data_IF_682871442761
#
_entry.id   IF_682871442761
#
_cell.length_a   1.000
_cell.length_b   1.000
_cell.length_c   1.000
_cell.angle_alpha   90.00
_cell.angle_beta   90.00
_cell.angle_gamma   90.00
#
_symmetry.space_group_name_H-M   'P 1'
#
loop_
_entity.id
_entity.type
_entity.pdbx_description
1 polymer ?
#
# COMPACT_ATOMS: atom_id res chain seq x y z
N UNK A 1 -8.99 -16.19 -21.82
CA UNK A 1 -8.43 -15.35 -21.28
C UNK A 1 -8.73 -14.22 -21.47
N UNK A 2 -8.68 -13.08 -20.19
CA UNK A 2 -8.91 -11.89 -20.45
C UNK A 2 -7.54 -10.48 -20.44
N UNK A 3 -7.66 -9.41 -21.25
CA UNK A 3 -7.04 -8.47 -20.51
C UNK A 3 -7.08 -8.19 -19.13
N UNK A 4 -6.10 -7.60 -18.08
CA UNK A 4 -5.98 -7.06 -17.00
C UNK A 4 -6.57 -5.55 -17.02
N UNK A 5 -6.48 -5.09 -18.18
CA UNK A 5 -7.38 -3.59 -18.52
C UNK A 5 -8.81 -4.07 -18.75
N UNK A 6 -9.71 -3.28 -18.17
CA UNK A 6 -11.20 -3.72 -18.43
C UNK A 6 -11.53 -3.01 -19.29
N UNK A 7 -12.69 -3.79 -20.12
CA UNK A 7 -13.22 -3.29 -20.94
C UNK A 7 -13.43 -1.32 -21.57
N UNK A 8 -13.81 -0.97 -20.46
CA UNK A 8 -14.54 0.75 -20.69
C UNK A 8 -12.98 1.42 -20.41
N UNK A 9 -11.76 0.85 -19.99
CA UNK A 9 -10.89 1.74 -20.20
C UNK A 9 -9.49 1.11 -21.62
N UNK A 10 -9.83 0.74 -21.67
CA UNK A 10 -9.03 0.45 -23.24
C UNK A 10 -9.26 1.86 -24.26
N UNK A 11 -7.94 1.90 -24.67
CA UNK A 11 -7.70 2.90 -25.27
C UNK A 11 -6.93 2.66 -26.77
N UNK A 12 -6.96 3.47 -27.69
CA UNK A 12 -5.74 3.12 -28.57
C UNK A 12 -4.21 3.70 -27.58
N UNK A 13 -3.39 2.01 -27.91
CA UNK A 13 -2.19 2.53 -27.66
C UNK A 13 -1.16 3.44 -28.40
N UNK A 14 -0.21 4.18 -27.60
CA UNK A 14 0.64 5.09 -28.09
C UNK A 14 2.06 3.67 -27.49
N UNK A 15 1.52 3.35 -26.51
CA UNK A 15 2.41 2.23 -25.62
C UNK A 15 2.52 0.90 -25.92
N UNK A 16 3.33 0.29 -26.62
CA UNK A 16 3.38 -1.41 -26.94
C UNK A 16 3.65 -2.14 -25.80
N UNK A 17 2.99 -3.57 -25.51
CA UNK A 17 3.32 -4.29 -24.39
C UNK A 17 4.75 -5.03 -24.72
N UNK A 18 5.48 -5.32 -24.36
CA UNK A 18 6.28 -6.08 -24.11
C UNK A 18 6.80 -7.61 -24.67
N UNK A 19 5.51 -8.67 -24.54
CA UNK A 19 4.99 -9.35 -24.94
C UNK A 19 3.84 -9.04 -26.16
N UNK A 20 4.20 -10.29 -26.75
CA UNK A 20 3.31 -10.58 -28.54
C UNK A 20 2.20 -10.82 -27.72
N UNK A 21 1.10 -10.47 -28.85
CA UNK A 21 0.05 -11.03 -28.45
C UNK A 21 -0.48 -12.51 -28.93
N UNK A 22 -0.23 -13.38 -28.48
CA UNK A 22 -0.03 -14.82 -28.41
C UNK A 22 0.57 -15.12 -27.49
N UNK A 23 1.12 -14.22 -26.57
CA UNK A 23 1.53 -14.93 -24.96
C UNK A 23 0.41 -15.52 -24.53
N UNK A 24 0.93 -16.54 -23.57
CA UNK A 24 0.17 -17.01 -22.76
C UNK A 24 1.29 -17.11 -20.97
N UNK A 25 0.55 -16.90 -19.92
CA UNK A 25 1.06 -16.93 -19.02
C UNK A 25 1.20 -18.42 -18.34
N UNK A 26 1.97 -18.60 -17.42
CA UNK A 26 1.91 -20.47 -17.01
C UNK A 26 1.22 -20.71 -16.22
N UNK A 27 0.58 -20.01 -15.36
CA UNK A 27 -0.62 -20.47 -14.45
C UNK A 27 -1.30 -19.28 -14.56
N UNK A 28 -2.50 -19.61 -13.77
CA UNK A 28 -3.62 -18.69 -13.96
C UNK A 28 -3.52 -17.52 -12.65
N UNK A 29 -4.03 -16.28 -12.83
CA UNK A 29 -3.92 -15.02 -11.97
C UNK A 29 -5.17 -14.51 -12.37
N UNK A 30 -6.00 -13.45 -11.71
CA UNK A 30 -6.99 -12.58 -11.19
C UNK A 30 -6.81 -11.04 -11.12
N UNK A 31 -7.39 -10.39 -11.73
CA UNK A 31 -7.32 -8.88 -11.15
C UNK A 31 -8.78 -8.32 -10.60
N UNK A 32 -8.57 -7.47 -9.65
CA UNK A 32 -10.54 -6.90 -9.40
C UNK A 32 -11.04 -6.30 -10.90
N UNK A 33 -12.09 -5.92 -10.71
CA UNK A 33 -13.14 -5.45 -11.65
C UNK A 33 -14.03 -4.49 -10.87
N UNK A 34 -14.41 -3.40 -11.33
CA UNK A 34 -15.32 -2.61 -10.88
C UNK A 34 -16.23 -2.37 -11.71
N UNK A 35 -17.75 -1.50 -11.60
CA UNK A 35 -18.88 -1.01 -12.18
C UNK A 35 -17.98 0.78 -12.28
N UNK A 36 -18.20 0.76 -14.15
CA UNK A 36 -17.63 1.60 -14.72
C UNK A 36 -18.25 3.04 -14.30
N UNK A 37 -19.00 2.97 -13.39
CA UNK A 37 -19.37 4.58 -12.12
C UNK A 37 -17.56 5.00 -11.26
N UNK A 38 -16.97 3.61 -11.13
CA UNK A 38 -15.84 3.96 -10.09
C UNK A 38 -14.52 4.67 -10.91
N UNK A 39 -14.51 5.68 -10.38
CA UNK A 39 -13.34 6.83 -11.14
C UNK A 39 -12.37 6.99 -10.48
N UNK A 40 -12.19 6.76 -9.30
CA UNK A 40 -11.08 7.42 -8.54
C UNK A 40 -11.56 6.81 -6.79
N UNK A 41 -10.32 5.93 -6.42
CA UNK A 41 -10.25 5.45 -4.90
C UNK A 41 -9.33 5.92 -3.76
N UNK A 42 -9.74 6.54 -2.55
CA UNK A 42 -8.84 6.86 -1.59
C UNK A 42 -8.10 5.69 -0.88
N UNK A 43 -7.01 5.84 -0.81
CA UNK A 43 -6.47 5.00 0.35
C UNK A 43 -5.84 5.64 1.03
N UNK A 44 -5.91 5.82 2.67
CA UNK A 44 -5.94 6.07 3.74
C UNK A 44 -5.35 4.90 4.99
N UNK A 45 -3.83 5.69 5.13
CA UNK A 45 -2.64 5.13 6.25
C UNK A 45 -2.99 5.97 7.22
N UNK A 46 -3.95 5.35 8.39
CA UNK A 46 -4.07 6.27 9.61
C UNK A 46 -3.13 5.54 10.81
N UNK A 47 -2.28 5.99 11.03
CA UNK A 47 -1.16 5.25 12.18
C UNK A 47 -1.11 6.60 13.61
N UNK A 48 -0.99 5.20 14.55
CA UNK A 48 -0.63 5.66 15.66
C UNK A 48 0.79 5.19 15.98
N UNK A 49 1.95 5.75 16.24
CA UNK A 49 3.22 5.32 16.16
C UNK A 49 3.39 5.83 18.36
N UNK A 50 3.96 4.55 19.02
CA UNK A 50 4.88 4.35 20.12
C UNK A 50 6.24 3.99 20.18
N UNK A 51 7.25 3.85 20.90
CA UNK A 51 8.37 3.75 21.66
C UNK A 51 8.19 3.08 22.90
N UNK A 52 7.07 3.03 24.06
CA UNK A 52 7.61 3.23 25.41
C UNK A 52 5.99 2.10 25.46
N UNK A 53 6.71 0.53 25.73
CA UNK A 53 5.57 -0.15 25.64
C UNK A 53 4.29 0.10 26.82
N UNK A 54 4.89 0.99 27.78
CA UNK A 54 3.55 1.26 28.61
C UNK A 54 2.58 2.11 28.01
N UNK A 55 2.97 2.41 26.77
CA UNK A 55 1.80 3.57 25.52
C UNK A 55 1.16 2.69 25.09
N UNK A 56 1.56 0.76 25.07
CA UNK A 56 0.48 0.27 24.36
C UNK A 56 -0.93 0.75 24.41
N UNK A 57 -1.55 0.63 25.73
CA UNK A 57 -2.87 1.11 26.17
C UNK A 57 -3.57 2.51 25.27
N UNK A 58 -3.06 3.52 25.55
CA UNK A 58 -2.97 4.71 25.19
C UNK A 58 -3.15 4.15 23.67
N UNK A 59 -2.20 4.14 22.90
CA UNK A 59 -1.85 3.63 21.41
C UNK A 59 -3.09 2.80 20.81
N UNK A 60 -3.63 1.90 21.35
CA UNK A 60 -4.84 1.05 21.10
C UNK A 60 -6.02 1.96 21.18
N UNK A 61 -6.37 2.78 22.32
CA UNK A 61 -7.06 3.41 22.23
C UNK A 61 -7.42 4.74 21.33
N UNK A 62 -6.51 4.89 20.89
CA UNK A 62 -6.31 6.11 19.62
C UNK A 62 -6.73 5.37 18.27
N UNK A 63 -5.67 4.04 18.07
CA UNK A 63 -6.46 3.61 16.87
C UNK A 63 -7.90 2.95 16.67
N UNK A 64 -8.51 2.52 18.04
CA UNK A 64 -10.31 2.74 18.73
C UNK A 64 -10.82 3.59 18.23
N UNK A 65 -10.49 5.14 18.75
CA UNK A 65 -11.16 6.37 18.05
C UNK A 65 -10.70 6.50 16.69
N UNK A 66 -9.99 6.11 16.01
CA UNK A 66 -9.90 6.73 14.86
C UNK A 66 -10.69 5.31 13.98
N UNK A 67 -10.62 4.28 14.07
CA UNK A 67 -11.90 3.25 13.63
C UNK A 67 -13.14 3.42 14.19
N UNK A 68 -13.69 4.23 15.25
CA UNK A 68 -15.02 4.29 16.04
C UNK A 68 -15.55 5.33 14.62
N UNK A 69 -14.56 6.32 14.30
CA UNK A 69 -15.14 7.08 12.94
C UNK A 69 -15.48 6.54 11.59
N UNK A 70 -15.32 5.43 11.27
CA UNK A 70 -15.72 4.70 9.61
C UNK A 70 -17.17 4.54 9.67
N UNK A 71 -17.87 3.89 11.03
CA UNK A 71 -19.17 4.01 11.28
C UNK A 71 -20.31 4.96 11.10
N UNK A 72 -18.97 6.25 11.05
CA UNK A 72 -20.09 7.01 10.69
C UNK A 72 -20.50 7.50 9.11
N UNK A 73 -21.36 8.92 8.79
CA UNK A 73 -21.81 8.96 7.45
C UNK A 73 -20.14 9.08 6.66
N UNK A 74 -19.81 8.62 5.12
CA UNK A 74 -19.21 8.84 4.55
C UNK A 74 -18.20 7.60 4.77
N UNK A 75 -17.89 6.73 5.58
CA UNK A 75 -16.90 6.19 6.28
C UNK A 75 -16.65 5.34 4.75
N UNK A 76 -15.02 5.08 5.12
CA UNK A 76 -14.55 3.69 4.10
C UNK A 76 -15.68 2.54 4.08
N UNK A 77 -15.41 2.39 3.08
CA UNK A 77 -15.90 0.90 2.68
C UNK A 77 -15.41 -0.33 2.57
N UNK A 78 -14.03 -0.41 2.91
CA UNK A 78 -13.30 -1.55 3.64
C UNK A 78 -12.12 -1.04 4.82
N UNK A 79 -12.09 -1.59 5.34
CA UNK A 79 -10.70 -1.36 6.33
C UNK A 79 -10.17 -2.31 7.14
N UNK A 80 -8.67 -2.48 7.54
CA UNK A 80 -7.97 -3.39 7.90
C UNK A 80 -7.20 -3.00 8.66
N UNK A 81 -6.48 -3.40 10.11
CA UNK A 81 -5.48 -3.11 11.04
C UNK A 81 -4.13 -3.69 10.85
N UNK A 82 -3.22 -3.36 11.41
CA UNK A 82 -2.13 -3.84 11.40
C UNK A 82 -0.97 -3.15 12.19
N UNK A 83 0.28 -3.73 12.73
CA UNK A 83 0.79 -3.67 13.67
C UNK A 83 2.60 -4.58 12.95
N UNK A 84 3.19 -2.56 13.19
CA UNK A 84 5.12 -2.80 12.99
C UNK A 84 5.85 -2.46 13.96
N UNK A 85 7.11 -2.83 13.98
CA UNK A 85 7.78 -2.34 14.67
C UNK A 85 8.90 -1.64 13.29
N UNK A 86 9.63 -0.41 13.38
CA UNK A 86 10.00 0.07 12.45
C UNK A 86 11.55 0.07 13.08
N UNK A 87 12.92 0.54 12.19
CA UNK A 87 14.19 0.22 12.33
C UNK A 87 14.82 1.29 13.83
N UNK A 88 13.62 1.89 13.73
CA UNK A 88 14.13 2.81 15.21
C UNK A 88 13.59 2.58 16.51
N UNK A 89 13.25 1.25 16.48
CA UNK A 89 12.26 0.35 17.76
C UNK A 89 10.83 1.23 17.73
N UNK A 90 10.12 1.71 17.09
CA UNK A 90 8.90 2.17 17.54
C UNK A 90 7.57 1.11 16.74
N UNK A 91 6.82 1.12 17.58
CA UNK A 91 5.67 0.85 17.37
C UNK A 91 4.77 1.21 16.44
N UNK A 92 3.85 0.92 15.78
CA UNK A 92 3.34 1.71 14.73
C UNK A 92 2.35 0.75 14.20
N UNK A 93 0.73 1.25 15.01
CA UNK A 93 -0.35 0.32 14.85
C UNK A 93 -0.98 1.41 13.52
N UNK A 94 -1.35 0.61 12.16
CA UNK A 94 -1.71 1.44 11.61
C UNK A 94 -3.66 0.96 10.84
N UNK A 95 -4.39 1.66 10.83
CA UNK A 95 -5.72 1.37 10.41
C UNK A 95 -5.11 1.84 8.30
N UNK A 96 -5.78 1.01 7.41
CA UNK A 96 -6.11 0.97 6.24
C UNK A 96 -7.37 1.08 5.58
N UNK A 97 -7.73 2.15 5.33
CA UNK A 97 -8.87 2.23 4.85
C UNK A 97 -8.85 3.24 3.28
N UNK A 98 -10.09 2.11 2.70
CA UNK A 98 -10.28 2.09 0.97
C UNK A 98 -11.76 3.35 1.17
N UNK A 99 -11.85 4.27 0.41
CA UNK A 99 -13.32 5.00 -0.06
C UNK A 99 -13.36 4.45 -1.65
N UNK A 100 -14.74 4.47 -2.07
CA UNK A 100 -14.89 4.49 -3.35
C UNK A 100 -14.85 5.41 -4.09
N UNK A 101 -15.27 6.67 -3.26
CA UNK A 101 -15.33 8.26 -3.76
C UNK A 101 -14.79 9.06 -3.16
N UNK A 102 -13.53 9.93 -3.48
CA UNK A 102 -12.93 11.05 -2.83
C UNK A 102 -13.93 12.07 -2.03
N UNK A 103 -14.94 12.26 -3.12
CA UNK A 103 -16.24 13.34 -2.74
C UNK A 103 -16.55 12.55 -0.83
N UNK A 104 -16.96 11.43 -0.78
CA UNK A 104 -17.18 10.88 0.46
C UNK A 104 -16.10 10.86 1.01
N UNK A 105 -14.72 10.63 1.28
CA UNK A 105 -13.44 10.60 1.98
C UNK A 105 -13.47 12.32 2.03
N UNK A 106 -13.32 12.74 1.51
CA UNK A 106 -13.20 14.65 1.99
C UNK A 106 -14.61 15.22 2.75
N UNK A 107 -15.75 14.36 2.48
CA UNK A 107 -16.75 14.80 3.45
C UNK A 107 -16.35 14.04 5.42
N UNK A 108 -16.24 12.82 5.16
CA UNK A 108 -16.17 12.15 6.47
C UNK A 108 -14.68 13.07 7.02
N UNK A 109 -13.40 13.37 6.31
CA UNK A 109 -12.40 14.02 6.75
C UNK A 109 -12.67 15.52 7.22
N UNK A 110 -13.74 16.40 6.80
CA UNK A 110 -13.86 17.49 7.17
C UNK A 110 -15.34 17.09 8.28
N UNK A 111 -15.69 16.35 8.79
CA UNK A 111 -16.55 15.98 9.22
C UNK A 111 -16.08 16.47 10.50
N UNK A 112 -16.82 17.13 12.21
CA UNK A 112 -16.81 17.44 13.03
C UNK A 112 -15.51 16.70 13.91
N UNK A 113 -16.04 15.11 14.28
CA UNK A 113 -15.33 13.88 14.67
C UNK A 113 -14.00 13.97 14.51
N UNK A 114 -13.57 14.01 13.11
CA UNK A 114 -12.67 13.77 12.45
C UNK A 114 -11.46 14.54 11.83
N UNK A 115 -11.92 15.88 11.85
CA UNK A 115 -10.97 17.21 11.77
C UNK A 115 -11.05 17.38 13.35
N UNK A 116 -11.90 17.91 13.90
CA UNK A 116 -11.68 18.34 15.27
C UNK A 116 -10.81 17.22 16.12
N UNK A 117 -10.69 16.07 16.14
CA UNK A 117 -10.01 15.19 16.65
C UNK A 117 -8.31 15.37 16.67
N UNK A 118 -8.25 15.79 14.93
CA UNK A 118 -6.84 15.77 14.34
C UNK A 118 -6.10 17.17 14.66
N UNK A 119 -7.02 18.46 14.45
CA UNK A 119 -6.53 19.80 14.79
C UNK A 119 -6.29 19.60 15.87
N UNK A 120 -6.83 19.15 17.18
CA UNK A 120 -6.96 19.52 18.64
C UNK A 120 -5.40 19.51 18.98
N UNK A 121 -4.95 20.34 19.83
CA UNK A 121 -3.30 20.30 20.53
C UNK A 121 -3.17 19.18 21.42
N UNK A 122 -4.19 18.25 21.77
CA UNK A 122 -4.24 17.27 22.28
C UNK A 122 -2.99 16.02 21.68
N UNK A 123 -3.06 16.05 20.62
CA UNK A 123 -2.58 15.62 19.80
C UNK A 123 -0.84 15.64 19.90
N UNK A 124 -0.48 17.01 20.22
CA UNK A 124 0.82 17.37 20.46
C UNK A 124 1.07 16.96 21.77
N UNK A 125 0.37 16.63 23.07
CA UNK A 125 0.27 16.27 23.97
C UNK A 125 0.02 15.04 24.59
N UNK A 126 -0.06 13.96 23.69
CA UNK A 126 -0.50 12.85 24.42
C UNK A 126 0.38 11.80 24.15
N UNK A 127 2.08 12.37 23.71
CA UNK A 127 3.03 11.36 23.87
C UNK A 127 2.90 10.44 22.95
N UNK A 128 2.25 10.11 21.92
CA UNK A 128 2.32 9.40 20.97
C UNK A 128 2.29 10.54 19.52
N UNK A 129 2.92 9.48 18.59
CA UNK A 129 2.82 9.86 17.40
C UNK A 129 1.66 9.73 16.45
N UNK A 130 1.23 10.49 15.13
CA UNK A 130 -0.06 10.31 14.50
C UNK A 130 0.15 10.12 13.19
N UNK A 131 0.05 9.89 12.26
CA UNK A 131 0.37 10.06 10.63
C UNK A 131 -1.31 9.78 9.90
N UNK A 132 -0.83 10.53 8.65
CA UNK A 132 -1.95 9.93 7.30
C UNK A 132 -1.25 10.49 6.68
N UNK A 133 -1.31 9.03 5.83
CA UNK A 133 -0.53 8.99 4.45
C UNK A 133 -2.18 8.47 3.14
N UNK A 134 -1.84 8.90 2.72
CA UNK A 134 -3.66 9.57 1.82
C UNK A 134 -3.30 9.58 0.31
N UNK A 135 -3.27 8.64 -0.36
CA UNK A 135 -3.40 8.84 -2.10
C UNK A 135 -4.38 8.28 -2.43
N UNK A 136 -4.67 8.95 -3.84
CA UNK A 136 -5.81 9.04 -4.75
C UNK A 136 -5.85 8.41 -6.03
N UNK A 137 -5.48 7.27 -5.99
CA UNK A 137 -5.58 6.98 -7.51
C UNK A 137 -6.48 6.73 -8.35
N UNK A 138 -6.50 7.59 -9.67
CA UNK A 138 -7.93 7.17 -10.77
C UNK A 138 -8.01 5.76 -10.83
N UNK A 139 -8.90 5.01 -11.35
CA UNK A 139 -9.07 3.72 -11.96
C UNK A 139 -8.22 2.93 -12.95
N UNK A 140 -7.71 4.41 -13.82
CA UNK A 140 -6.56 4.33 -14.56
C UNK A 140 -5.21 3.89 -14.11
N UNK A 141 -5.26 4.85 -13.10
CA UNK A 141 -3.67 4.69 -11.89
C UNK A 141 -3.20 3.63 -10.94
N UNK A 142 -4.22 2.29 -11.31
CA UNK A 142 -3.72 1.25 -10.19
C UNK A 142 -4.16 0.16 -10.96
N UNK A 143 -3.69 -0.93 -10.25
CA UNK A 143 -3.81 -2.56 -10.84
C UNK A 143 -3.70 -2.98 -9.44
N UNK A 144 -4.44 -4.55 -9.88
CA UNK A 144 -4.83 -5.38 -8.77
C UNK A 144 -4.09 -7.06 -9.34
N UNK A 145 -3.25 -7.88 -8.71
CA UNK A 145 -3.54 -9.25 -9.17
C UNK A 145 -3.63 -10.17 -8.21
N UNK A 146 -3.83 -11.13 -7.71
CA UNK A 146 -4.58 -12.22 -7.09
C UNK A 146 -4.14 -13.69 -7.50
N UNK A 147 -3.84 -14.12 -6.99
CA UNK A 147 -3.92 -15.90 -6.78
C UNK A 147 -4.44 -16.76 -6.36
N UNK A 148 -6.14 -15.93 -6.21
CA UNK A 148 -7.35 -16.64 -5.98
C UNK A 148 -8.81 -15.33 -6.44
N UNK A 149 -9.73 -15.74 -5.80
CA UNK A 149 -10.83 -15.39 -6.96
C UNK A 149 -11.81 -14.61 -5.68
N UNK A 150 -11.76 -15.26 -4.48
CA UNK A 150 -12.82 -14.95 -3.76
C UNK A 150 -11.99 -13.57 -2.41
N UNK A 151 -12.77 -12.96 -1.58
CA UNK A 151 -12.91 -12.62 -0.41
C UNK A 151 -11.51 -11.30 -0.95
N UNK A 152 -11.83 -10.59 -2.04
CA UNK A 152 -10.56 -9.84 -2.52
C UNK A 152 -10.22 -8.90 -1.45
N UNK A 153 -8.86 -8.87 -0.39
CA UNK A 153 -8.41 -7.79 0.53
C UNK A 153 -8.11 -6.30 -0.23
N UNK A 154 -7.78 -4.85 0.73
CA UNK A 154 -7.41 -4.38 -0.13
C UNK A 154 -8.30 -3.39 -1.12
N UNK A 155 -8.10 -2.69 -1.85
CA UNK A 155 -8.90 -2.28 -2.91
C UNK A 155 -9.70 -2.87 -3.88
N UNK A 156 -9.55 -3.89 -3.71
CA UNK A 156 -10.46 -5.44 -4.57
C UNK A 156 -11.54 -5.28 -3.61
N UNK A 157 -11.93 -4.87 -2.62
CA UNK A 157 -12.93 -5.25 -1.48
C UNK A 157 -13.84 -4.10 -2.05
N UNK A 158 -13.60 -3.29 -2.69
CA UNK A 158 -14.18 -1.57 -2.67
C UNK A 158 -14.46 -2.19 -4.73
N UNK A 159 -13.40 -2.62 -5.23
CA UNK A 159 -13.78 -2.61 -6.81
C UNK A 159 -15.16 -3.77 -7.09
N UNK A 160 -15.30 -5.12 -5.68
CA UNK A 160 -16.87 -5.58 -5.49
C UNK A 160 -16.41 -7.00 -6.83
N UNK A 161 -15.58 -7.08 -8.03
CA UNK A 161 -15.53 -8.01 -8.64
C UNK A 161 -14.53 -8.55 -8.95
N UNK A 162 -14.56 -9.74 -9.96
CA UNK A 162 -12.94 -10.22 -10.17
C UNK A 162 -13.05 -10.86 -11.44
N UNK A 163 -11.96 -10.69 -12.30
CA UNK A 163 -11.54 -10.96 -13.58
C UNK A 163 -12.08 -12.93 -13.73
N UNK A 164 -11.80 -13.31 -15.26
CA UNK A 164 -11.64 -14.45 -15.47
C UNK A 164 -10.05 -14.26 -15.52
N UNK A 165 -9.34 -15.27 -16.16
CA UNK A 165 -7.42 -15.74 -16.01
C UNK A 165 -7.08 -14.82 -16.82
N UNK A 166 -6.46 -13.92 -16.68
CA UNK A 166 -5.60 -12.66 -17.40
C UNK A 166 -4.80 -12.80 -17.71
N UNK A 167 -4.36 -12.29 -18.78
CA UNK A 167 -3.02 -12.15 -19.61
C UNK A 167 -1.67 -11.54 -19.24
N UNK A 168 -2.42 -10.67 -18.98
CA UNK A 168 -0.59 -9.45 -18.44
C UNK A 168 -0.14 -10.15 -16.92
N UNK A 169 0.47 -11.03 -17.41
CA UNK A 169 1.24 -11.41 -15.50
C UNK A 169 2.17 -12.47 -16.40
N UNK A 170 2.95 -12.93 -15.27
CA UNK A 170 3.88 -14.39 -15.47
C UNK A 170 5.59 -13.43 -15.93
N UNK A 171 5.75 -12.16 -16.32
CA UNK A 171 6.96 -11.53 -16.71
C UNK A 171 6.78 -10.13 -16.31
N UNK A 172 8.18 -10.21 -16.21
CA UNK A 172 9.01 -8.95 -15.34
C UNK A 172 8.54 -7.10 -16.64
N UNK A 173 7.68 -6.34 -16.47
CA UNK A 173 6.82 -5.43 -16.86
C UNK A 173 5.27 -5.49 -17.09
N UNK A 174 5.00 -7.04 -16.80
CA UNK A 174 3.63 -7.06 -16.69
C UNK A 174 3.24 -6.27 -15.53
N UNK A 175 2.71 -5.86 -14.34
CA UNK A 175 2.51 -5.14 -13.04
C UNK A 175 2.26 -3.61 -13.66
N UNK A 176 3.30 -2.80 -14.75
CA UNK A 176 3.11 -1.99 -15.82
C UNK A 176 1.68 -2.19 -16.53
N UNK A 177 1.81 -3.24 -17.53
CA UNK A 177 1.40 -3.50 -18.15
C UNK A 177 -0.28 -3.97 -17.96
N UNK A 178 -0.71 -3.71 -16.88
CA UNK A 178 -1.97 -3.72 -15.93
C UNK A 178 -2.45 -2.80 -15.49
N UNK A 179 -1.76 -1.54 -15.64
CA UNK A 179 -1.94 -0.16 -15.41
C UNK A 179 -2.88 0.10 -16.70
N UNK A 180 -4.33 0.33 -16.57
CA UNK A 180 -4.82 1.27 -17.90
C UNK A 180 -3.88 2.10 -18.46
N UNK A 181 -3.51 3.42 -17.62
CA UNK A 181 -3.00 4.61 -18.12
C UNK A 181 -1.59 3.98 -19.15
N UNK A 182 -1.14 3.09 -18.55
CA UNK A 182 0.39 2.63 -19.47
C UNK A 182 0.26 2.37 -20.86
N UNK A 183 -1.41 2.44 -21.50
CA UNK A 183 -1.20 2.54 -22.90
C UNK A 183 -0.82 3.58 -23.23
N UNK A 184 -1.17 4.43 -22.48
CA UNK A 184 -0.34 5.63 -23.80
C UNK A 184 0.32 7.06 -22.46
N UNK A 185 0.85 6.78 -21.34
CA UNK A 185 1.31 7.07 -20.62
C UNK A 185 2.62 6.27 -19.73
N UNK A 186 4.03 7.08 -19.30
CA UNK A 186 4.54 6.31 -18.42
C UNK A 186 5.31 6.19 -17.32
N UNK A 187 3.78 6.54 -16.88
CA UNK A 187 4.13 7.06 -15.11
C UNK A 187 5.61 7.53 -14.72
N UNK A 188 5.83 8.39 -15.39
CA UNK A 188 7.37 9.22 -15.32
C UNK A 188 7.08 9.80 -13.95
N UNK A 189 8.07 9.31 -12.66
CA UNK A 189 8.03 10.47 -12.05
C UNK A 189 8.85 11.60 -12.34
N UNK A 190 7.53 12.63 -11.60
CA UNK A 190 9.00 14.29 -11.93
C UNK A 190 8.45 14.85 -10.50
N UNK A 191 9.89 15.72 -9.83
CA UNK A 191 10.32 16.13 -8.39
C UNK A 191 10.41 15.40 -7.04
N UNK A 192 9.95 15.75 -6.39
CA UNK A 192 10.59 15.06 -4.96
C UNK A 192 9.72 15.20 -3.81
N UNK A 193 9.88 14.19 -2.62
CA UNK A 193 9.54 15.06 -1.70
C UNK A 193 9.77 16.14 -0.73
N UNK A 194 8.75 17.17 -0.34
CA UNK A 194 9.06 18.25 -0.02
C UNK A 194 8.10 18.18 1.29
N UNK A 195 8.62 18.95 2.51
CA UNK A 195 8.04 19.62 3.77
C UNK A 195 8.06 20.86 3.29
N UNK A 196 6.43 21.27 3.38
CA UNK A 196 5.61 22.14 2.75
C UNK A 196 4.97 22.96 4.33
N UNK A 197 5.53 22.16 5.51
CA UNK A 197 5.33 22.95 6.94
C UNK A 197 5.86 21.95 7.78
N UNK A 198 6.13 22.77 9.27
CA UNK A 198 6.77 21.82 9.95
C UNK A 198 8.09 21.77 9.81
N UNK A 199 8.83 20.84 10.46
CA UNK A 199 10.38 20.79 10.60
C UNK A 199 10.51 19.01 11.22
N UNK A 200 10.78 17.86 10.30
CA UNK A 200 10.96 16.50 10.35
C UNK A 200 11.66 16.70 12.14
N UNK A 201 12.61 17.24 12.25
CA UNK A 201 13.78 17.01 12.90
C UNK A 201 13.06 18.20 14.35
N UNK A 202 12.38 18.70 14.37
CA UNK A 202 11.65 19.27 15.43
C UNK A 202 10.40 18.53 16.02
N UNK A 203 10.13 17.68 15.40
CA UNK A 203 8.79 17.27 16.05
C UNK A 203 7.58 18.12 15.20
N UNK A 204 6.51 17.74 16.42
CA UNK A 204 5.44 18.85 16.35
C UNK A 204 4.16 18.11 15.00
N UNK A 205 3.70 19.10 14.60
CA UNK A 205 2.95 18.99 13.13
C UNK A 205 3.88 19.32 11.67
N UNK A 206 4.00 18.14 10.85
CA UNK A 206 4.95 18.34 9.58
C UNK A 206 3.99 17.42 8.57
N UNK A 207 3.95 18.62 7.38
CA UNK A 207 2.99 18.16 6.24
C UNK A 207 4.20 18.04 5.46
N UNK A 208 4.28 16.84 4.27
CA UNK A 208 5.10 16.57 3.19
C UNK A 208 3.95 16.63 1.81
N UNK A 209 4.41 17.16 0.79
CA UNK A 209 4.13 17.36 -0.01
C UNK A 209 4.76 15.97 -0.68
N UNK A 210 4.36 15.07 -1.70
CA UNK A 210 4.38 14.33 -2.12
C UNK A 210 4.80 14.96 -3.85
N UNK A 211 4.60 13.85 -4.84
CA UNK A 211 5.44 14.22 -6.47
C UNK A 211 4.20 13.58 -8.02
N UNK A 212 4.56 13.68 -8.57
CA UNK A 212 3.43 12.68 -9.47
C UNK A 212 4.59 11.69 -9.92
N UNK A 213 3.71 10.45 -9.72
CA UNK A 213 3.62 8.86 -9.93
C UNK A 213 4.82 8.35 -8.78
N UNK A 214 4.51 9.07 -7.72
CA UNK A 214 5.07 7.84 -6.56
C UNK A 214 4.28 7.01 -6.48
N UNK A 215 4.87 5.89 -7.12
CA UNK A 215 4.36 4.38 -7.05
C UNK A 215 4.12 3.91 -5.15
N UNK A 216 3.01 3.07 -4.95
CA UNK A 216 2.26 2.90 -3.76
C UNK A 216 2.17 1.22 -3.80
N UNK A 217 2.72 0.34 -3.21
CA UNK A 217 2.70 -0.88 -3.34
C UNK A 217 1.81 -1.79 -2.08
N UNK A 218 0.88 -2.29 -2.14
CA UNK A 218 0.80 -3.17 -1.10
C UNK A 218 0.82 -4.98 -1.43
N UNK A 219 1.71 -5.12 -0.83
CA UNK A 219 1.88 -6.60 -1.57
C UNK A 219 2.07 -7.72 0.12
N UNK A 220 0.33 -8.67 -0.23
CA UNK A 220 0.42 -9.31 1.00
C UNK A 220 0.21 -10.77 0.52
N UNK A 221 0.04 -11.10 1.84
CA UNK A 221 0.45 -12.49 2.19
C UNK A 221 -0.44 -13.28 3.58
N UNK A 222 -1.54 -14.32 3.69
CA UNK A 222 -2.93 -15.04 3.94
C UNK A 222 -2.49 -16.05 4.42
N UNK A 223 -2.62 -16.77 5.70
CA UNK A 223 -2.55 -18.13 6.10
C UNK A 223 -3.34 -18.65 6.71
N UNK A 224 -4.49 -17.67 7.30
CA UNK A 224 -5.73 -18.05 7.98
C UNK A 224 -6.11 -19.49 7.96
N UNK A 225 -6.22 -19.68 7.01
CA UNK A 225 -6.95 -20.79 6.43
C UNK A 225 -6.18 -22.21 5.66
N UNK A 226 -4.76 -21.80 6.13
CA UNK A 226 -3.87 -22.66 5.63
C UNK A 226 -3.32 -23.91 6.33
N UNK A 227 -3.43 -25.22 5.56
CA UNK A 227 -3.27 -26.43 6.20
C UNK A 227 -1.87 -26.39 6.46
N UNK A 228 -1.06 -27.48 7.57
CA UNK A 228 0.31 -27.57 8.00
C UNK A 228 1.18 -27.62 6.69
N UNK A 229 0.74 -28.24 5.61
CA UNK A 229 1.67 -27.96 4.63
C UNK A 229 2.47 -26.80 3.62
N UNK A 230 1.05 -25.85 3.64
CA UNK A 230 1.18 -24.93 3.00
C UNK A 230 1.51 -23.86 4.41
N UNK A 231 0.92 -23.83 5.16
CA UNK A 231 1.57 -22.93 6.62
C UNK A 231 3.20 -23.14 6.53
N UNK A 232 3.71 -24.42 6.51
CA UNK A 232 4.89 -24.79 6.73
C UNK A 232 5.98 -24.06 5.73
N UNK A 233 5.06 -24.55 4.13
CA UNK A 233 5.68 -23.88 3.22
C UNK A 233 5.85 -21.77 3.47
N UNK A 234 5.16 -21.61 3.41
CA UNK A 234 5.26 -20.10 3.80
C UNK A 234 5.78 -19.66 5.23
N UNK A 235 6.07 -20.32 6.08
CA UNK A 235 6.74 -19.77 7.20
C UNK A 235 7.85 -20.40 7.03
N UNK A 236 8.47 -21.51 6.63
CA UNK A 236 9.87 -21.90 6.53
C UNK A 236 10.48 -21.43 4.78
N UNK A 237 9.84 -21.51 4.06
CA UNK A 237 10.75 -21.04 2.65
C UNK A 237 10.59 -20.15 1.89
N UNK A 238 9.04 -19.64 2.20
CA UNK A 238 8.97 -18.06 1.77
C UNK A 238 9.12 -16.63 2.55
N UNK A 239 8.66 -17.01 3.81
CA UNK A 239 8.86 -16.25 4.61
C UNK A 239 9.99 -15.47 5.01
N UNK A 240 10.89 -16.35 5.03
CA UNK A 240 12.50 -16.18 5.33
C UNK A 240 12.83 -15.44 4.37
N UNK A 241 12.41 -15.39 3.12
CA UNK A 241 13.05 -14.87 2.07
C UNK A 241 12.40 -13.25 2.26
N UNK A 242 11.17 -13.52 1.92
CA UNK A 242 10.34 -12.20 2.14
C UNK A 242 10.94 -11.29 3.54
N UNK A 243 10.92 -11.37 4.65
CA UNK A 243 11.82 -10.55 5.30
C UNK A 243 12.94 -9.93 5.29
N UNK A 244 13.96 -10.87 4.65
CA UNK A 244 15.18 -10.27 4.55
C UNK A 244 14.78 -9.58 3.23
N UNK A 245 14.02 -9.31 1.74
CA UNK A 245 13.82 -8.36 1.58
C UNK A 245 13.24 -6.93 1.64
N UNK A 246 12.35 -6.88 2.66
CA UNK A 246 11.88 -6.10 3.38
C UNK A 246 12.39 -5.42 4.54
N UNK A 247 13.74 -6.22 5.34
CA UNK A 247 14.56 -5.63 5.79
C UNK A 247 15.45 -4.41 4.68
N UNK A 248 15.77 -5.63 3.46
CA UNK A 248 16.91 -4.52 3.11
C UNK A 248 16.05 -3.22 2.24
N UNK A 249 15.06 -3.42 2.22
CA UNK A 249 14.24 -2.17 1.37
C UNK A 249 13.71 -1.47 3.17
N UNK A 250 13.93 -1.42 4.02
CA UNK A 250 13.72 -0.54 5.29
C UNK A 250 15.02 -0.45 5.97
N UNK A 251 15.72 -0.32 5.41
CA UNK A 251 17.00 -0.22 5.89
C UNK A 251 17.89 0.53 4.95
N UNK A 252 17.93 -0.10 3.81
CA UNK A 252 18.71 0.59 2.39
C UNK A 252 17.70 1.27 1.34
N UNK A 253 16.67 1.59 1.82
CA UNK A 253 15.14 1.85 0.48
C UNK A 253 15.89 3.22 -0.11
N UNK A 254 16.76 4.14 0.79
CA UNK A 254 17.44 5.25 -0.05
C UNK A 254 18.15 5.14 -1.40
N UNK A 255 18.86 4.11 -1.58
CA UNK A 255 19.73 3.66 -2.70
C UNK A 255 18.81 3.30 -3.76
N UNK A 256 17.73 2.61 -3.53
CA UNK A 256 16.99 1.85 -4.82
C UNK A 256 16.05 2.87 -4.91
N UNK A 257 15.59 3.88 -4.15
CA UNK A 257 14.30 5.09 -4.57
C UNK A 257 13.04 4.19 -3.87
N UNK A 258 13.40 3.67 -2.49
CA UNK A 258 12.09 3.26 -1.65
C UNK A 258 12.10 4.44 -0.32
N UNK A 259 11.10 5.17 -0.94
CA UNK A 259 10.95 6.05 0.58
C UNK A 259 10.80 5.53 1.84
N UNK A 260 9.80 4.86 1.77
CA UNK A 260 9.33 4.20 2.92
C UNK A 260 8.54 2.35 2.44
N UNK A 261 9.25 1.45 3.63
CA UNK A 261 9.11 0.39 3.70
C UNK A 261 8.62 -0.29 4.96
N UNK A 262 7.46 -1.12 5.12
CA UNK A 262 6.81 -1.37 6.48
C UNK A 262 6.79 -3.05 5.88
N UNK A 263 7.07 -3.76 6.83
CA UNK A 263 5.78 -5.12 6.72
C UNK A 263 5.40 -4.96 7.81
N UNK A 264 3.95 -5.42 7.58
CA UNK A 264 3.08 -5.00 8.69
C UNK A 264 2.41 -6.70 9.09
N UNK A 265 1.91 -6.74 10.11
CA UNK A 265 1.41 -7.99 10.35
C UNK A 265 -0.66 -7.62 10.69
N UNK A 266 -0.89 -7.90 10.10
CA UNK A 266 -2.88 -7.77 10.39
C UNK A 266 -3.15 -7.93 11.92
N UNK A 267 -3.82 -7.15 12.28
CA UNK A 267 -4.30 -7.38 14.05
C UNK A 267 -5.76 -7.45 13.80
N UNK A 268 -6.32 -7.89 14.97
CA UNK A 268 -7.41 -7.24 15.78
C UNK A 268 -7.51 -5.81 16.52
N UNK A 269 -8.49 -5.48 17.10
CA UNK A 269 -9.07 -3.59 17.35
C UNK A 269 -8.26 -4.32 19.32
N UNK A 270 -8.01 -5.40 19.38
CA UNK A 270 -7.07 -5.04 20.79
C UNK A 270 -5.89 -5.62 20.19
N UNK A 271 -5.38 -5.99 19.36
CA UNK A 271 -3.77 -5.74 18.88
C UNK A 271 -3.30 -6.97 18.43
N UNK A 272 -4.58 -8.24 19.04
CA UNK A 272 -3.97 -9.81 18.74
C UNK A 272 -3.63 -9.87 17.24
N UNK A 273 -2.93 -10.66 17.11
CA UNK A 273 -2.08 -10.80 15.51
C UNK A 273 -3.55 -11.70 15.16
N UNK A 274 -3.29 -11.33 13.96
CA UNK A 274 -4.17 -12.58 12.76
C UNK A 274 -2.75 -12.64 11.68
N UNK A 275 -3.06 -13.82 10.83
CA UNK A 275 -2.19 -14.98 10.39
C UNK A 275 -2.26 -14.03 9.04
N UNK A 276 -1.79 -13.42 9.02
CA UNK A 276 -1.51 -12.05 7.59
C UNK A 276 -1.03 -11.33 7.39
N UNK A 277 -0.17 -11.05 6.72
CA UNK A 277 0.67 -10.25 6.23
C UNK A 277 1.26 -9.45 4.95
N UNK A 278 1.60 -7.93 5.09
CA UNK A 278 1.73 -7.37 3.85
C UNK A 278 2.71 -6.39 4.03
N UNK A 279 3.66 -5.96 2.81
CA UNK A 279 3.97 -4.90 2.68
C UNK A 279 3.46 -4.02 2.48
N UNK A 280 3.87 -2.52 2.88
CA UNK A 280 3.71 -1.31 2.28
C UNK A 280 5.05 -0.68 2.26
N UNK A 281 5.22 0.40 0.71
CA UNK A 281 6.41 0.55 0.02
C UNK A 281 5.76 1.66 -1.03
N UNK A 282 6.35 2.31 -0.60
CA UNK A 282 6.25 3.87 -1.23
C UNK A 282 7.77 3.98 -1.82
N UNK A 283 7.31 4.42 -3.52
CA UNK A 283 8.38 4.66 -3.97
C UNK A 283 8.48 5.78 -4.99
N UNK A 284 9.80 6.17 -5.13
CA UNK A 284 9.88 7.76 -6.27
C UNK A 284 9.30 7.38 -7.30
N UNK A 285 9.06 6.05 -7.26
CA UNK A 285 8.39 5.72 -9.15
C UNK A 285 8.65 4.45 -9.28
N UNK A 286 7.54 4.13 -10.38
CA UNK A 286 7.10 2.47 -11.12
C UNK A 286 8.30 1.85 -10.96
N UNK A 287 9.19 2.89 -12.20
CA UNK A 287 10.48 2.11 -12.72
C UNK A 287 11.15 1.76 -11.86
N UNK A 288 11.32 2.18 -10.25
CA UNK A 288 12.45 2.10 -9.63
C UNK A 288 11.55 0.36 -8.31
N UNK A 289 10.26 0.12 -8.58
CA UNK A 289 9.86 -0.82 -7.75
C UNK A 289 10.06 -1.65 -9.06
N UNK A 290 9.66 -1.78 -10.17
CA UNK A 290 10.12 -2.97 -11.14
C UNK A 290 11.65 -2.92 -11.36
N UNK A 291 12.45 -1.92 -11.08
CA UNK A 291 13.87 -2.83 -11.41
C UNK A 291 14.65 -3.27 -9.89
N UNK A 292 13.54 -3.08 -8.82
CA UNK A 292 14.31 -3.78 -7.18
C UNK A 292 13.89 -5.31 -7.53
N UNK A 293 12.50 -5.15 -7.83
CA UNK A 293 11.83 -6.57 -7.89
C UNK A 293 12.36 -7.78 -9.44
N UNK A 294 12.81 -7.18 -10.29
CA UNK A 294 13.46 -7.86 -11.45
C UNK A 294 14.71 -8.02 -11.50
N UNK A 295 15.17 -7.64 -10.69
CA UNK A 295 16.94 -7.79 -10.52
C UNK A 295 17.62 -8.03 -8.60
N UNK A 296 16.75 -7.70 -7.95
CA UNK A 296 17.35 -7.35 -6.87
C UNK A 296 16.98 -9.54 -6.10
N UNK A 297 18.45 -9.95 -5.89
CA UNK A 297 18.28 -11.49 -5.24
C UNK A 297 17.22 -11.76 -4.27
N UNK A 298 16.61 -11.15 -3.59
CA UNK A 298 15.70 -11.72 -2.26
C UNK A 298 14.78 -11.98 -3.10
N UNK A 299 14.18 -10.50 -3.94
CA UNK A 299 12.48 -10.62 -4.66
C UNK A 299 13.03 -11.94 -5.83
N UNK A 300 14.20 -12.17 -6.75
CA UNK A 300 14.38 -13.07 -7.39
C UNK A 300 13.88 -14.65 -6.70
N UNK A 301 14.31 -14.54 -5.48
CA UNK A 301 14.13 -15.82 -4.68
C UNK A 301 12.41 -16.13 -4.40
N UNK A 302 12.26 -15.04 -4.09
CA UNK A 302 10.44 -15.18 -3.75
C UNK A 302 9.77 -15.30 -5.14
N UNK A 303 10.03 -14.92 -6.04
CA UNK A 303 9.07 -15.23 -7.42
C UNK A 303 9.88 -16.58 -7.90
N UNK A 304 11.05 -16.78 -7.77
CA UNK A 304 11.24 -18.10 -8.03
C UNK A 304 11.17 -19.59 -7.03
N UNK A 305 10.27 -19.37 -5.98
CA UNK A 305 10.08 -19.95 -5.15
C UNK A 305 8.46 -20.40 -5.20
N UNK A 306 7.39 -18.95 -5.62
CA UNK A 306 6.25 -18.62 -6.11
C UNK A 306 5.77 -19.94 -7.70
N UNK A 307 6.91 -19.33 -8.49
CA UNK A 307 6.62 -20.25 -9.68
C UNK A 307 6.98 -21.61 -9.16
N UNK A 308 7.49 -22.59 -8.23
CA UNK A 308 7.56 -23.71 -8.29
C UNK A 308 6.38 -23.89 -7.85
N UNK A 309 5.57 -23.43 -6.57
CA UNK A 309 4.71 -23.64 -5.91
C UNK A 309 3.09 -23.58 -5.79
N UNK A 310 3.03 -22.17 -6.67
CA UNK A 310 1.51 -21.66 -7.37
C UNK A 310 0.47 -22.71 -7.60
N UNK A 311 0.72 -23.57 -8.88
CA UNK A 311 -0.17 -24.33 -9.50
C UNK A 311 -0.42 -25.52 -7.87
N UNK A 312 0.06 -25.82 -6.85
CA UNK A 312 -0.38 -26.45 -5.91
C UNK A 312 -0.75 -25.70 -4.54
N UNK A 313 -1.18 -24.44 -4.51
CA UNK A 313 -1.67 -23.62 -3.52
C UNK A 313 -3.25 -23.60 -3.96
N UNK A 314 -3.71 -23.76 -2.90
CA UNK A 314 -5.11 -24.19 -2.46
C UNK A 314 -5.66 -22.86 -1.35
N UNK A 315 -5.19 -22.73 0.00
CA UNK A 315 -5.35 -21.97 0.98
C UNK A 315 -4.26 -20.86 1.55
N UNK A 316 -3.26 -20.71 0.95
CA UNK A 316 -1.91 -19.55 0.78
C UNK A 316 -2.76 -18.43 0.00
N UNK A 317 -2.91 -17.39 0.50
CA UNK A 317 -3.62 -16.09 -0.29
C UNK A 317 -2.66 -15.39 -0.36
N UNK A 318 -2.10 -15.19 -1.74
CA UNK A 318 -1.04 -14.51 -2.00
C UNK A 318 -1.31 -13.21 -3.42
N UNK A 319 -1.05 -11.93 -3.09
CA UNK A 319 -1.84 -10.76 -3.60
C UNK A 319 -0.80 -9.54 -3.89
N UNK A 320 -1.30 -8.58 -4.70
CA UNK A 320 -0.76 -6.98 -4.93
C UNK A 320 -1.48 -6.03 -5.76
N UNK A 321 -1.46 -5.28 -5.05
CA UNK A 321 -2.28 -3.98 -4.87
C UNK A 321 -0.81 -3.11 -5.73
N UNK A 322 -0.79 -2.25 -6.50
CA UNK A 322 -0.12 -1.58 -7.20
C UNK A 322 -0.72 -0.19 -7.53
N UNK A 323 -0.07 1.53 -7.22
CA UNK A 323 -0.90 2.31 -7.48
C UNK A 323 0.05 3.55 -7.94
N UNK A 324 -0.33 4.59 -8.76
CA UNK A 324 0.52 5.52 -8.70
C UNK A 324 -0.19 6.54 -8.97
N UNK A 325 -0.16 8.10 -8.28
CA UNK A 325 -1.14 9.20 -8.32
C UNK A 325 -0.55 10.36 -8.46
N UNK A 326 -1.19 11.44 -8.88
CA UNK A 326 -0.93 12.53 -9.42
C UNK A 326 -0.33 13.23 -7.79
N UNK A 327 0.88 14.01 -7.60
CA UNK A 327 1.18 15.34 -6.39
C UNK A 327 -0.15 15.71 -5.61
N UNK A 328 -1.29 16.15 -6.65
CA UNK A 328 -2.15 16.78 -5.87
C UNK A 328 -2.91 16.03 -5.14
N UNK A 329 -2.65 14.48 -5.26
CA UNK A 329 -4.09 13.12 -4.95
C UNK A 329 -2.67 12.82 -3.84
N UNK A 330 -1.96 13.47 -3.17
CA UNK A 330 -1.27 12.74 -2.30
C UNK A 330 -0.98 13.60 -1.04
N UNK A 331 -1.50 13.37 -0.03
CA UNK A 331 -1.22 13.94 1.60
C UNK A 331 -0.56 13.18 2.53
N UNK A 332 0.41 13.87 2.75
CA UNK A 332 1.35 13.32 3.87
C UNK A 332 1.31 14.03 5.04
N UNK A 333 0.49 13.78 6.56
CA UNK A 333 0.73 14.51 7.23
C UNK A 333 1.43 13.63 8.50
N UNK A 334 2.42 14.33 9.49
CA UNK A 334 2.76 13.42 10.55
C UNK A 334 2.51 14.54 12.21
N UNK A 335 2.11 14.04 13.16
CA UNK A 335 1.90 14.81 14.79
C UNK A 335 3.40 13.91 15.44
N UNK A 336 4.21 14.43 16.06
CA UNK A 336 4.97 13.65 16.95
C UNK A 336 5.53 12.62 16.35
N UNK A 337 5.94 11.90 15.49
CA UNK A 337 6.33 11.02 14.72
C UNK A 337 7.86 11.47 14.75
N UNK A 338 8.88 10.00 14.73
CA UNK A 338 9.95 9.82 14.63
C UNK A 338 10.43 10.57 13.24
N UNK A 339 11.71 11.63 13.20
CA UNK A 339 12.09 11.85 11.93
C UNK A 339 12.38 11.31 10.63
N UNK A 340 12.07 9.56 11.09
CA UNK A 340 12.36 8.48 9.73
C UNK A 340 10.96 7.82 9.59
N UNK A 341 9.76 8.44 10.10
CA UNK A 341 8.88 7.74 9.81
C UNK A 341 8.29 8.08 8.45
N UNK A 342 7.51 7.09 7.72
CA UNK A 342 6.80 7.50 6.62
C UNK A 342 7.51 8.13 5.10
N UNK A 343 7.44 9.44 4.87
CA UNK A 343 7.79 10.03 3.62
C UNK A 343 8.85 11.41 4.71
N UNK A 344 8.67 11.20 6.02
CA UNK A 344 9.60 12.41 6.54
C UNK A 344 11.17 12.26 6.23
N UNK A 345 11.41 10.66 5.97
CA UNK A 345 12.95 10.24 6.01
C UNK A 345 13.51 11.39 4.74
N UNK A 346 12.79 11.42 3.64
CA UNK A 346 13.87 11.61 2.46
C UNK A 346 12.70 13.09 1.98
N UNK A 347 12.07 13.62 2.67
CA UNK A 347 11.59 15.19 2.48
C UNK A 347 12.81 15.77 2.51
N UNK A 348 12.62 16.80 1.59
CA UNK A 348 13.37 18.18 1.54
C UNK A 348 12.69 18.67 2.24
N UNK A 349 13.43 19.96 2.93
CA UNK A 349 12.93 21.25 3.40
C UNK A 349 12.83 22.52 2.08
N UNK A 350 11.85 22.85 2.19
CA UNK A 350 12.35 23.92 0.76
C UNK A 350 12.98 25.02 1.35
N UNK A 351 14.23 25.30 0.54
CA UNK A 351 15.08 26.05 0.54
C UNK A 351 14.32 27.28 0.25
N UNK A 352 14.53 28.29 1.16
CA UNK A 352 14.09 29.43 0.82
C UNK A 352 14.93 30.42 -0.30
N UNK A 353 13.96 30.64 -1.04
CA UNK A 353 14.91 31.12 -2.45
C UNK A 353 14.46 32.64 -2.08
#
# INVERSE_FOLDING_TARGET
MESAIDTHLKCPRTLSRRVPDDYQPPFPMWVARADASLQQVVMAYLGVQYDDPERRGDALAALRTIVGTFDGPDGPVHHDLTHHVDNRDHHNLMVVAYWADPAAYGRWLRSEAVAGWWESDDRLHDGLGHFREVVAPRVDQFETLYAFQEQLPGVGAVMGGISGDINEHGYWGSMRERFPISQTDWMQSNGGLTVVEGDPAAGGRVVVRGHDNIALIRSGQEWIEAGEEERSLYLDEIQPTLEAGMDFLRDNGESVGCYSNRYVHSIDLDGNPIDESYNIGHWSSLDKLERWAESHPTHLRIFTTFFRVAEGLDKLRLYHEVSVSSGSEQLFEYVNCHPGTGMLRDARVASNA
#
